data_IF_335026489130
#
_entry.id   IF_335026489130
#
_cell.length_a   1.000
_cell.length_b   1.000
_cell.length_c   1.000
_cell.angle_alpha   90.00
_cell.angle_beta   90.00
_cell.angle_gamma   90.00
#
_symmetry.space_group_name_H-M   'P 1'
#
loop_
_entity.id
_entity.type
_entity.pdbx_description
1 polymer ?
#
# COMPACT_ATOMS: atom_id res chain seq x y z
N UNK A 1 -65.14 -2.46 -16.47
CA UNK A 1 -64.10 -2.31 -17.02
C UNK A 1 -63.25 -2.50 -16.33
N UNK A 2 -62.09 -3.74 -16.60
CA UNK A 2 -61.37 -4.39 -15.30
C UNK A 2 -59.99 -3.34 -15.21
N UNK A 3 -60.14 -3.42 -14.05
CA UNK A 3 -58.52 -2.35 -13.38
C UNK A 3 -57.44 -3.73 -13.94
N UNK A 4 -56.41 -3.31 -15.28
CA UNK A 4 -55.27 -3.67 -14.78
C UNK A 4 -54.44 -3.11 -13.58
N UNK A 5 -54.20 -4.17 -12.78
CA UNK A 5 -53.50 -4.13 -12.15
C UNK A 5 -51.64 -4.60 -12.54
N UNK A 6 -50.76 -3.42 -12.76
CA UNK A 6 -49.59 -3.38 -13.05
C UNK A 6 -48.78 -4.27 -12.41
N UNK A 7 -48.20 -5.67 -12.33
CA UNK A 7 -46.91 -6.02 -12.34
C UNK A 7 -45.72 -5.15 -12.40
N UNK A 8 -45.52 -5.12 -11.05
CA UNK A 8 -43.79 -4.62 -10.81
C UNK A 8 -42.86 -5.96 -10.70
N UNK A 9 -41.75 -5.99 -11.70
CA UNK A 9 -40.68 -6.98 -10.84
C UNK A 9 -39.36 -6.52 -10.67
N UNK A 10 -39.16 -6.41 -8.81
CA UNK A 10 -37.63 -6.21 -8.43
C UNK A 10 -36.83 -6.54 -8.80
N UNK A 11 -35.71 -6.77 -9.92
CA UNK A 11 -34.41 -7.83 -9.97
C UNK A 11 -33.52 -6.24 -9.11
N UNK A 12 -33.46 -7.47 -7.55
CA UNK A 12 -31.89 -7.10 -7.42
C UNK A 12 -30.97 -7.68 -7.94
N UNK A 13 -30.13 -6.62 -8.49
CA UNK A 13 -28.76 -7.28 -9.37
C UNK A 13 -28.12 -8.09 -7.52
N UNK A 14 -27.19 -9.09 -7.81
CA UNK A 14 -26.69 -10.03 -6.90
C UNK A 14 -25.29 -8.99 -6.51
N UNK A 15 -25.50 -8.77 -5.29
CA UNK A 15 -24.73 -7.94 -4.45
C UNK A 15 -22.79 -9.00 -5.08
N UNK A 16 -22.20 -7.73 -5.60
CA UNK A 16 -21.01 -7.80 -6.08
C UNK A 16 -20.24 -8.11 -5.16
N UNK A 17 -19.27 -9.16 -5.22
CA UNK A 17 -18.17 -10.04 -4.03
C UNK A 17 -17.65 -8.19 -3.31
N UNK A 18 -17.83 -8.78 -1.57
CA UNK A 18 -17.17 -7.23 -0.99
C UNK A 18 -15.40 -7.61 -1.66
N UNK A 19 -14.97 -6.20 -1.39
CA UNK A 19 -13.68 -5.81 -1.62
C UNK A 19 -12.86 -5.92 -0.74
N UNK A 20 -11.54 -6.82 -1.08
CA UNK A 20 -10.55 -6.39 0.25
C UNK A 20 -9.66 -5.57 0.01
N UNK A 21 -9.41 -4.74 0.76
CA UNK A 21 -8.43 -3.49 0.26
C UNK A 21 -7.83 -2.97 1.31
N UNK A 22 -6.26 -2.79 1.11
CA UNK A 22 -5.48 -2.01 2.16
C UNK A 22 -4.81 -0.83 1.61
N UNK A 23 -4.66 0.00 2.34
CA UNK A 23 -4.10 1.56 2.39
C UNK A 23 -2.79 1.74 2.98
N UNK A 24 -1.79 2.19 2.73
CA UNK A 24 -0.28 2.86 3.12
C UNK A 24 -0.43 4.03 3.06
N UNK A 25 -0.18 4.83 4.57
CA UNK A 25 -0.18 6.17 4.74
C UNK A 25 1.29 6.51 4.26
N UNK A 26 1.14 7.78 3.72
CA UNK A 26 2.55 8.52 3.74
C UNK A 26 3.51 8.60 4.81
N UNK A 27 4.71 9.23 5.17
CA UNK A 27 5.14 9.48 6.43
C UNK A 27 7.00 9.54 6.34
N UNK A 28 7.34 9.32 5.14
CA UNK A 28 9.00 8.86 4.81
C UNK A 28 8.88 7.73 6.00
N UNK A 29 10.45 7.97 6.64
CA UNK A 29 11.22 6.93 7.09
C UNK A 29 10.31 6.14 8.44
N UNK A 30 9.03 6.86 8.80
CA UNK A 30 8.16 5.80 10.03
C UNK A 30 7.37 5.11 8.90
N UNK A 31 6.76 5.68 7.45
CA UNK A 31 5.97 4.28 6.55
C UNK A 31 6.59 2.86 6.90
N UNK A 32 7.84 2.91 7.20
CA UNK A 32 8.65 1.57 6.80
C UNK A 32 7.98 0.19 8.38
N UNK A 33 7.32 1.47 9.48
CA UNK A 33 6.32 0.75 10.59
C UNK A 33 5.22 -0.15 9.74
N UNK A 34 4.90 0.22 8.41
CA UNK A 34 3.86 0.13 7.50
C UNK A 34 4.22 -1.86 7.07
N UNK A 35 5.23 -1.57 6.59
CA UNK A 35 5.89 -2.93 5.65
C UNK A 35 6.43 -3.97 7.02
N UNK A 36 6.32 -3.43 8.39
CA UNK A 36 6.52 -4.54 9.23
C UNK A 36 5.51 -4.82 9.94
N UNK A 37 4.18 -3.93 9.97
CA UNK A 37 2.82 -4.48 10.28
C UNK A 37 2.39 -5.34 8.94
N UNK A 38 2.09 -5.32 7.69
CA UNK A 38 1.77 -6.07 6.92
C UNK A 38 2.71 -7.62 6.51
N UNK A 39 4.43 -7.64 7.23
CA UNK A 39 4.97 -8.56 7.35
C UNK A 39 4.51 -9.54 8.21
N UNK A 40 4.20 -9.31 9.54
CA UNK A 40 3.36 -9.36 10.88
C UNK A 40 1.97 -10.48 10.40
N UNK A 41 1.29 -9.57 9.50
CA UNK A 41 -0.17 -10.35 8.64
C UNK A 41 0.44 -11.20 7.82
N UNK A 42 0.88 -11.14 7.14
CA UNK A 42 1.33 -12.09 6.16
C UNK A 42 1.65 -13.42 6.48
N UNK A 43 2.96 -13.31 7.87
CA UNK A 43 3.24 -14.32 8.29
C UNK A 43 2.37 -15.04 9.24
N UNK A 44 1.53 -14.37 10.06
CA UNK A 44 0.85 -15.19 10.73
C UNK A 44 -0.78 -15.82 9.63
N UNK A 45 -0.73 -15.24 8.53
CA UNK A 45 -1.74 -16.05 7.52
C UNK A 45 -0.55 -17.35 6.75
N UNK A 46 0.61 -17.05 6.52
CA UNK A 46 1.36 -18.56 6.27
C UNK A 46 1.55 -19.30 7.48
N UNK A 47 1.61 -19.41 8.82
CA UNK A 47 1.73 -20.21 10.17
C UNK A 47 0.49 -20.92 10.12
N UNK A 48 -0.77 -20.32 9.43
CA UNK A 48 -2.33 -21.62 9.30
C UNK A 48 -2.43 -21.59 7.88
N UNK A 49 -1.90 -21.09 7.00
CA UNK A 49 -2.44 -21.95 5.79
C UNK A 49 -1.10 -23.43 5.50
N UNK A 50 -0.05 -23.62 6.12
CA UNK A 50 0.92 -24.45 6.17
C UNK A 50 1.31 -24.42 5.18
N UNK A 51 1.62 -23.41 4.13
CA UNK A 51 2.17 -23.10 3.09
C UNK A 51 3.40 -23.73 3.31
N UNK A 52 4.30 -23.91 1.54
CA UNK A 52 5.66 -24.09 1.87
C UNK A 52 6.30 -22.56 1.12
N UNK A 53 5.46 -21.88 0.28
CA UNK A 53 5.66 -20.53 -0.28
C UNK A 53 5.03 -19.86 0.49
N UNK A 54 5.99 -18.40 0.65
CA UNK A 54 5.73 -17.25 1.60
C UNK A 54 4.04 -16.82 0.59
N UNK A 55 3.33 -16.10 1.35
CA UNK A 55 2.12 -15.73 1.31
C UNK A 55 2.17 -14.28 0.70
N UNK A 56 1.65 -14.28 -0.49
CA UNK A 56 1.81 -12.63 -1.14
C UNK A 56 0.52 -11.98 -0.77
N UNK A 57 1.19 -10.38 -0.53
CA UNK A 57 -0.11 -9.37 -0.65
C UNK A 57 -1.25 -9.15 -1.53
N UNK A 58 -0.43 -9.06 -2.70
CA UNK A 58 -1.18 -9.49 -3.74
C UNK A 58 -2.67 -10.84 -4.21
N UNK A 59 -2.64 -11.64 -3.45
CA UNK A 59 -3.33 -12.98 -3.20
C UNK A 59 -4.63 -12.76 -2.60
N UNK A 60 -4.58 -11.63 -1.72
CA UNK A 60 -4.95 -11.39 -0.38
C UNK A 60 -5.67 -9.90 -0.39
N UNK A 61 -5.48 -9.22 -1.00
CA UNK A 61 -6.12 -7.59 -1.46
C UNK A 61 -6.12 -7.56 -2.91
N UNK A 62 -7.59 -7.25 -2.61
CA UNK A 62 -8.19 -6.89 -4.72
C UNK A 62 -7.43 -4.97 -4.67
N UNK A 63 -7.33 -4.34 -3.95
CA UNK A 63 -7.00 -3.01 -3.79
C UNK A 63 -5.97 -2.64 -2.54
N UNK A 64 -4.66 -2.22 -3.80
CA UNK A 64 -4.02 -1.35 -2.31
C UNK A 64 -4.11 0.03 -2.78
N UNK A 65 -3.60 0.70 -1.99
CA UNK A 65 -3.04 2.33 -2.02
C UNK A 65 -2.17 2.64 -1.35
N UNK A 66 -1.47 3.84 -1.87
CA UNK A 66 -0.48 4.44 -0.81
C UNK A 66 0.11 5.41 -1.05
N UNK A 67 0.26 6.48 -0.38
CA UNK A 67 0.97 7.93 -0.10
C UNK A 67 2.45 8.10 -0.26
N UNK A 68 3.05 8.69 -0.86
CA UNK A 68 4.41 9.02 -0.30
C UNK A 68 5.47 7.80 -0.36
N UNK A 69 5.90 7.26 0.78
CA UNK A 69 6.54 5.82 0.98
C UNK A 69 5.77 5.03 1.19
N UNK A 70 4.32 5.07 1.43
CA UNK A 70 3.00 4.08 1.47
C UNK A 70 2.82 3.69 -0.16
N UNK A 71 2.58 4.64 -0.96
CA UNK A 71 2.78 4.40 -2.44
C UNK A 71 3.81 3.60 -2.78
N UNK A 72 5.15 3.83 -2.22
CA UNK A 72 6.34 2.66 -2.72
C UNK A 72 6.25 1.51 -2.43
N UNK A 73 5.72 1.24 -0.99
CA UNK A 73 5.57 0.05 -0.23
C UNK A 73 4.22 -0.84 -1.05
N UNK A 74 2.93 -0.14 -1.69
CA UNK A 74 2.29 -0.57 -2.40
C UNK A 74 2.22 -1.35 -3.86
N UNK A 75 3.61 0.01 -4.65
CA UNK A 75 4.16 -1.00 -5.76
C UNK A 75 5.01 -2.23 -4.94
N UNK A 76 5.69 -2.17 -4.42
CA UNK A 76 6.98 -3.10 -3.75
C UNK A 76 5.54 -4.64 -3.59
N UNK A 77 4.66 -4.39 -2.70
CA UNK A 77 3.75 -5.82 -2.32
C UNK A 77 2.80 -5.59 -3.45
N UNK A 78 2.04 -4.56 -4.42
CA UNK A 78 1.15 -5.48 -4.96
C UNK A 78 1.54 -5.62 -6.57
N UNK A 79 2.82 -4.61 -6.98
CA UNK A 79 3.03 -4.70 -8.47
C UNK A 79 4.23 -5.34 -8.86
N UNK A 80 4.85 -5.55 -7.54
CA UNK A 80 6.69 -6.43 -7.89
C UNK A 80 6.31 -7.56 -7.20
N UNK A 81 5.50 -8.17 -6.81
CA UNK A 81 4.79 -8.90 -5.73
C UNK A 81 6.00 -9.66 -5.13
N UNK A 82 6.52 -8.58 -4.28
CA UNK A 82 7.72 -8.48 -2.92
C UNK A 82 7.21 -9.21 -2.11
N UNK A 83 8.03 -10.73 -1.71
CA UNK A 83 7.13 -10.97 -0.49
C UNK A 83 7.74 -9.34 1.05
N UNK A 84 6.52 -9.80 1.68
CA UNK A 84 6.00 -8.74 2.52
C UNK A 84 7.64 -8.76 3.63
N UNK A 85 8.50 -9.75 3.91
CA UNK A 85 9.48 -9.79 4.58
C UNK A 85 10.66 -9.27 3.82
N UNK A 86 10.54 -9.08 2.56
CA UNK A 86 11.49 -8.26 1.86
C UNK A 86 11.26 -6.91 1.36
N UNK A 87 9.96 -5.90 1.98
CA UNK A 87 9.45 -5.02 1.70
C UNK A 87 10.28 -4.11 2.44
N UNK A 88 10.51 -4.37 3.69
CA UNK A 88 11.21 -3.13 5.15
C UNK A 88 12.46 -3.20 4.40
N UNK A 89 13.19 -4.08 4.11
CA UNK A 89 14.92 -4.02 3.89
C UNK A 89 15.06 -3.00 2.35
N UNK A 90 13.81 -3.27 1.34
CA UNK A 90 14.02 -2.61 -0.01
C UNK A 90 13.04 -0.67 0.56
N UNK A 91 12.27 -1.14 1.42
CA UNK A 91 11.98 0.32 1.70
C UNK A 91 13.28 1.28 2.41
N UNK A 92 13.64 0.15 3.63
CA UNK A 92 15.02 0.99 4.48
C UNK A 92 15.72 1.66 3.31
N UNK A 93 15.94 0.62 2.17
CA UNK A 93 17.94 0.52 1.19
C UNK A 93 17.50 2.07 0.24
N UNK A 94 15.75 2.23 0.02
CA UNK A 94 15.62 2.94 -0.41
C UNK A 94 15.49 4.84 -0.11
N UNK A 95 15.18 4.65 1.54
CA UNK A 95 14.88 5.88 2.21
C UNK A 95 16.31 6.17 3.05
N UNK A 96 17.56 5.36 2.59
CA UNK A 96 18.55 5.17 3.69
C UNK A 96 20.27 5.59 2.12
N UNK A 97 19.47 6.06 0.77
CA UNK A 97 20.60 6.33 -0.50
C UNK A 97 20.50 7.93 -0.55
N UNK A 98 21.27 8.16 0.22
CA UNK A 98 22.02 9.11 -0.30
C UNK A 98 23.43 9.19 0.00
N UNK A 99 23.91 7.97 -0.46
CA UNK A 99 25.27 7.41 -0.46
C UNK A 99 25.04 5.58 -0.42
N UNK A 100 25.09 5.26 -1.70
CA UNK A 100 25.62 3.41 -1.53
C UNK A 100 26.26 3.46 -1.31
N UNK A 101 26.52 2.28 0.21
CA UNK A 101 27.59 1.77 0.41
C UNK A 101 27.48 0.26 0.51
N UNK A 102 27.47 -0.84 0.00
CA UNK A 102 27.33 -2.16 0.67
C UNK A 102 26.46 -2.85 -0.27
N UNK A 103 26.33 -3.01 -1.11
CA UNK A 103 25.71 -4.63 -2.11
C UNK A 103 27.33 -5.26 -2.84
N UNK A 104 28.17 -5.91 -1.76
CA UNK A 104 29.43 -6.73 -2.31
C UNK A 104 28.89 -7.34 -3.50
N UNK A 105 28.79 -7.26 -4.49
CA UNK A 105 29.16 -8.02 -5.95
C UNK A 105 30.22 -7.27 -6.48
N UNK A 106 31.54 -8.36 -6.93
CA UNK A 106 32.35 -8.21 -7.33
C UNK A 106 32.44 -7.80 -8.64
N UNK A 107 32.51 -6.36 -8.43
CA UNK A 107 32.92 -5.50 -10.06
C UNK A 107 33.22 -4.12 -9.09
N UNK A 108 33.71 -3.50 -9.47
CA UNK A 108 34.51 -2.39 -8.31
C UNK A 108 33.18 -1.19 -9.13
N UNK A 109 34.07 -0.12 -8.69
CA UNK A 109 34.00 1.66 -8.57
C UNK A 109 33.04 2.50 -8.00
N UNK A 110 33.41 3.22 -7.10
CA UNK A 110 32.90 4.09 -6.35
C UNK A 110 32.58 5.16 -7.25
N UNK A 111 31.11 5.84 -6.53
CA UNK A 111 30.16 7.01 -7.29
C UNK A 111 29.66 7.71 -6.75
N UNK A 112 29.59 9.23 -6.64
CA UNK A 112 29.22 10.23 -5.99
C UNK A 112 27.89 10.65 -5.73
N UNK A 113 27.66 11.63 -4.71
CA UNK A 113 26.22 11.95 -4.04
C UNK A 113 25.77 12.76 -4.88
N UNK A 114 24.45 12.68 -5.36
CA UNK A 114 23.22 13.04 -5.56
C UNK A 114 21.77 12.74 -5.79
N UNK A 115 21.46 11.68 -5.96
CA UNK A 115 20.56 10.81 -6.44
C UNK A 115 20.26 9.72 -5.45
N UNK A 116 19.25 9.84 -4.93
CA UNK A 116 18.12 8.75 -3.66
C UNK A 116 17.66 7.93 -4.89
N UNK A 117 16.66 8.70 -5.96
CA UNK A 117 15.79 8.21 -6.52
C UNK A 117 16.28 7.35 -7.63
N UNK A 118 17.69 7.27 -8.13
CA UNK A 118 18.22 6.50 -8.99
C UNK A 118 18.70 5.37 -8.34
N UNK A 119 18.66 5.08 -7.02
CA UNK A 119 19.20 4.05 -6.15
C UNK A 119 17.97 3.56 -5.53
N UNK A 120 16.95 3.83 -5.76
CA UNK A 120 15.57 3.27 -5.63
C UNK A 120 14.98 2.57 -6.78
N UNK A 121 15.36 3.27 -7.96
CA UNK A 121 14.85 2.83 -9.24
C UNK A 121 15.76 1.59 -9.71
N UNK A 122 16.86 1.63 -9.64
CA UNK A 122 18.09 0.58 -9.63
C UNK A 122 17.55 -0.44 -8.77
N UNK A 123 17.68 -0.79 -7.66
CA UNK A 123 16.93 -1.91 -6.75
C UNK A 123 15.56 -2.33 -6.88
N UNK A 124 14.31 -1.50 -7.56
CA UNK A 124 13.85 -2.14 -8.45
C UNK A 124 13.31 -3.04 -9.49
N UNK A 125 14.43 -2.19 -10.30
CA UNK A 125 14.53 -2.39 -12.03
C UNK A 125 15.74 -3.92 -11.82
N UNK A 126 16.67 -4.40 -10.62
CA UNK A 126 17.94 -5.03 -10.39
C UNK A 126 16.68 -6.34 -9.95
N UNK A 127 15.93 -6.08 -8.89
CA UNK A 127 14.77 -7.23 -8.48
C UNK A 127 13.72 -7.72 -9.15
N UNK A 128 13.60 -6.61 -10.56
CA UNK A 128 12.62 -7.02 -11.25
C UNK A 128 13.28 -7.72 -12.78
N UNK A 129 14.44 -7.59 -13.15
CA UNK A 129 15.40 -8.11 -13.94
C UNK A 129 15.74 -9.27 -13.39
N UNK A 130 15.87 -9.50 -11.98
CA UNK A 130 16.20 -11.09 -11.45
C UNK A 130 15.23 -11.95 -11.88
N UNK A 131 13.79 -11.06 -11.40
CA UNK A 131 12.70 -12.35 -11.37
C UNK A 131 11.86 -13.02 -12.63
N UNK A 132 12.53 -11.94 -13.93
CA UNK A 132 12.22 -12.69 -15.46
C UNK A 132 11.06 -13.41 -15.30
N UNK A 133 9.77 -12.96 -14.49
CA UNK A 133 8.40 -12.51 -14.60
C UNK A 133 7.90 -11.72 -15.41
N UNK A 134 7.15 -12.37 -16.42
CA UNK A 134 6.35 -11.47 -17.92
C UNK A 134 5.15 -10.98 -16.46
N UNK A 135 4.92 -10.61 -16.45
CA UNK A 135 3.54 -9.72 -15.59
C UNK A 135 2.51 -10.53 -16.26
N UNK A 136 1.79 -11.41 -15.63
CA UNK A 136 0.49 -11.81 -16.65
C UNK A 136 -0.92 -10.53 -15.66
N UNK A 137 -1.93 -9.68 -16.71
CA UNK A 137 -2.62 -8.75 -15.77
C UNK A 137 -3.54 -9.30 -14.55
N UNK A 138 -3.88 -10.75 -14.60
CA UNK A 138 -4.50 -11.57 -14.21
C UNK A 138 -3.97 -11.83 -12.30
N UNK A 139 -3.24 -11.47 -12.69
CA UNK A 139 -2.08 -12.45 -11.28
C UNK A 139 -1.89 -10.98 -10.46
N UNK A 140 -1.94 -9.59 -10.65
CA UNK A 140 -1.52 -8.26 -9.96
C UNK A 140 -2.61 -8.20 -9.23
N UNK A 141 -2.86 -7.02 -7.84
CA UNK A 141 -4.17 -6.38 -7.47
C UNK A 141 -5.06 -6.05 -8.40
N UNK A 142 -5.94 -6.19 -8.58
CA UNK A 142 -7.07 -5.48 -9.05
C UNK A 142 -7.15 -4.33 -9.14
N UNK A 143 -6.68 -3.35 -8.23
CA UNK A 143 -5.53 -2.52 -8.17
C UNK A 143 -4.91 -1.62 -7.33
N UNK A 144 -3.63 -0.85 -8.30
CA UNK A 144 -2.75 -0.28 -7.03
C UNK A 144 -3.59 1.12 -7.29
N UNK A 145 -3.29 1.79 -5.97
CA UNK A 145 -3.59 3.71 -6.33
C UNK A 145 -2.35 4.51 -5.09
N UNK A 146 -1.79 5.37 -6.79
CA UNK A 146 -0.53 6.31 -5.70
C UNK A 146 -0.90 7.16 -5.64
N UNK A 147 -1.22 7.72 -4.31
CA UNK A 147 -1.54 9.04 -4.56
C UNK A 147 -0.28 9.83 -4.66
N UNK A 148 0.25 11.06 -5.18
CA UNK A 148 1.09 12.17 -5.21
C UNK A 148 0.60 13.22 -5.59
N UNK A 149 1.06 14.46 -5.23
CA UNK A 149 1.75 15.78 -5.91
C UNK A 149 1.84 17.26 -5.48
N UNK A 150 2.87 17.46 -5.41
CA UNK A 150 3.69 18.90 -4.79
C UNK A 150 3.14 20.05 -5.45
N UNK A 151 2.96 19.83 -6.56
CA UNK A 151 2.60 21.07 -7.54
C UNK A 151 1.89 21.65 -7.77
N UNK A 152 0.42 20.82 -7.72
CA UNK A 152 -0.92 21.38 -7.71
C UNK A 152 -1.71 21.14 -6.46
N UNK A 153 -1.61 20.33 -5.67
CA UNK A 153 -2.77 20.15 -4.40
C UNK A 153 -3.45 19.32 -4.87
N UNK A 154 -3.63 18.70 -6.07
CA UNK A 154 -4.97 17.33 -6.24
C UNK A 154 -3.68 16.77 -5.86
N UNK A 155 -4.24 15.45 -5.70
CA UNK A 155 -4.02 13.89 -5.80
C UNK A 155 -3.92 14.08 -7.08
N UNK A 156 -2.96 13.14 -7.35
CA UNK A 156 -2.59 11.98 -9.21
C UNK A 156 -3.02 10.93 -8.47
N UNK A 157 -3.80 10.29 -9.38
CA UNK A 157 -4.31 8.90 -9.40
C UNK A 157 -3.73 8.18 -10.19
N UNK A 158 -2.53 7.28 -9.99
CA UNK A 158 -1.86 6.74 -11.12
C UNK A 158 -3.16 5.55 -10.99
N UNK A 159 -3.87 5.05 -12.40
CA UNK A 159 -4.91 3.51 -12.22
C UNK A 159 -4.08 2.01 -12.43
N UNK A 160 -5.00 1.29 -12.00
CA UNK A 160 -4.76 0.01 -12.07
C UNK A 160 -3.89 -0.85 -13.41
N UNK A 161 -4.50 -0.42 -14.50
CA UNK A 161 -4.27 -0.77 -15.99
C UNK A 161 -3.09 -0.23 -16.84
N UNK A 162 -2.68 0.77 -15.93
CA UNK A 162 -1.45 1.70 -16.77
C UNK A 162 0.17 1.02 -16.05
N UNK A 163 0.75 -0.17 -16.71
CA UNK A 163 2.01 -0.32 -16.83
C UNK A 163 2.58 1.16 -15.91
N UNK A 164 3.02 1.62 -14.47
CA UNK A 164 3.20 2.41 -14.32
C UNK A 164 4.44 2.95 -15.05
N UNK A 165 3.72 4.19 -15.98
CA UNK A 165 4.51 4.87 -16.95
C UNK A 165 5.61 5.91 -16.10
N UNK A 166 6.40 5.26 -16.45
CA UNK A 166 8.00 5.71 -15.57
C UNK A 166 8.49 6.85 -16.89
N UNK A 167 8.72 7.88 -16.22
CA UNK A 167 9.66 9.20 -17.15
C UNK A 167 10.47 9.98 -15.67
N UNK A 168 11.67 9.58 -15.93
CA UNK A 168 12.53 10.54 -15.56
C UNK A 168 12.90 11.06 -17.31
N UNK A 169 13.10 12.32 -17.85
CA UNK A 169 13.31 12.77 -18.71
C UNK A 169 14.73 13.05 -19.27
N UNK A 170 15.76 12.42 -20.19
CA UNK A 170 15.47 12.61 -21.21
C UNK A 170 15.89 11.60 -22.24
N UNK A 171 15.33 11.32 -23.36
CA UNK A 171 16.04 10.76 -24.89
C UNK A 171 16.06 9.24 -24.55
N UNK A 172 15.53 8.99 -25.77
CA UNK A 172 14.98 7.72 -26.22
C UNK A 172 16.25 6.65 -26.78
N UNK A 173 15.80 4.92 -26.66
CA UNK A 173 15.68 3.72 -27.87
C UNK A 173 16.01 2.63 -27.11
N UNK A 174 15.09 2.05 -27.18
CA UNK A 174 14.78 0.58 -26.81
C UNK A 174 13.85 0.03 -25.59
N UNK A 175 12.84 -0.49 -26.24
CA UNK A 175 12.43 -1.34 -24.90
C UNK A 175 11.96 -1.53 -23.78
N UNK A 176 12.74 -0.98 -22.87
CA UNK A 176 13.11 -1.19 -21.36
C UNK A 176 12.14 -0.58 -20.77
N UNK A 177 11.74 -1.36 -19.77
CA UNK A 177 10.91 -1.38 -18.68
C UNK A 177 11.61 0.14 -17.77
N UNK A 178 11.33 1.36 -18.23
CA UNK A 178 11.31 2.26 -17.37
C UNK A 178 10.60 2.46 -16.44
N UNK A 179 11.41 2.24 -14.84
CA UNK A 179 11.19 2.71 -13.47
C UNK A 179 11.21 4.43 -12.99
N UNK A 180 10.17 4.78 -12.62
CA UNK A 180 10.07 6.32 -11.76
C UNK A 180 8.82 6.67 -10.99
N UNK A 181 10.09 6.82 -9.99
CA UNK A 181 9.01 6.96 -8.74
C UNK A 181 8.51 8.11 -9.08
N UNK A 182 7.60 8.77 -9.01
CA UNK A 182 6.89 9.88 -8.81
C UNK A 182 7.08 10.86 -7.95
N UNK A 183 8.06 11.82 -8.04
CA UNK A 183 8.51 12.48 -6.66
C UNK A 183 8.00 12.42 -5.47
N UNK A 184 8.08 11.51 -4.30
CA UNK A 184 7.72 11.09 -3.12
C UNK A 184 7.96 11.68 -2.13
N UNK A 185 7.23 13.35 -2.17
CA UNK A 185 7.03 14.14 -0.78
C UNK A 185 5.92 14.51 -1.15
N UNK A 186 4.96 13.57 -0.01
CA UNK A 186 3.85 13.93 0.84
C UNK A 186 3.40 15.07 1.42
N UNK A 187 3.48 16.12 0.87
CA UNK A 187 3.47 17.42 1.41
C UNK A 187 2.29 17.99 0.77
N UNK A 188 0.93 18.41 1.00
CA UNK A 188 0.28 19.07 1.35
C UNK A 188 -1.42 18.35 1.76
N UNK A 189 -1.43 18.28 3.02
CA UNK A 189 -2.30 17.72 4.16
C UNK A 189 -3.35 16.55 3.76
N UNK A 190 -2.53 15.74 2.87
CA UNK A 190 -3.44 14.24 2.70
C UNK A 190 -2.48 13.18 2.92
N UNK A 191 -2.15 12.53 3.93
CA UNK A 191 -1.54 11.44 4.24
C UNK A 191 -1.95 9.87 4.19
N UNK A 192 -3.20 9.94 3.99
CA UNK A 192 -3.65 8.78 4.03
C UNK A 192 -4.82 8.81 3.09
N UNK A 193 -4.48 7.98 2.12
CA UNK A 193 -5.49 7.86 0.99
C UNK A 193 -6.30 6.89 0.79
N UNK A 194 -7.60 6.63 2.65
CA UNK A 194 -8.30 5.47 2.17
C UNK A 194 -9.94 6.29 1.59
N UNK A 195 -9.67 7.40 1.51
CA UNK A 195 -11.27 8.03 0.93
C UNK A 195 -11.12 8.10 -0.54
N UNK A 196 -9.72 8.36 -1.29
CA UNK A 196 -9.52 8.19 -2.25
C UNK A 196 -9.75 6.96 -2.58
N UNK A 197 -9.52 5.77 -2.12
CA UNK A 197 -9.30 4.07 -2.22
C UNK A 197 -10.82 4.48 -2.31
N UNK A 198 -12.04 4.75 -1.55
CA UNK A 198 -13.41 4.48 -1.33
C UNK A 198 -13.91 5.04 -2.46
N UNK A 199 -13.55 6.33 -2.95
CA UNK A 199 -14.21 6.74 -4.18
C UNK A 199 -13.75 6.37 -5.31
N UNK A 200 -12.40 5.50 -5.85
CA UNK A 200 -12.45 4.95 -6.93
C UNK A 200 -12.59 3.38 -7.24
N UNK A 201 -12.99 2.62 -6.11
CA UNK A 201 -13.54 1.65 -5.91
C UNK A 201 -14.64 2.00 -6.35
N UNK A 202 -15.88 2.64 -5.83
CA UNK A 202 -16.96 2.72 -5.89
C UNK A 202 -17.32 3.16 -7.82
N UNK A 203 -16.32 4.24 -8.00
CA UNK A 203 -16.31 4.96 -9.74
C UNK A 203 -15.52 3.23 -10.60
N UNK A 204 -15.14 2.59 -10.35
CA UNK A 204 -14.69 1.74 -11.39
C UNK A 204 -16.11 0.39 -11.46
N UNK A 205 -16.37 0.32 -9.81
CA UNK A 205 -17.42 -0.89 -9.99
C UNK A 205 -18.93 -0.09 -10.27
N UNK A 206 -18.74 1.14 -10.84
CA UNK A 206 -20.13 2.23 -10.81
C UNK A 206 -21.03 1.81 -9.74
N UNK A 207 -20.62 1.64 -8.88
CA UNK A 207 -21.87 1.06 -7.65
C UNK A 207 -21.52 1.71 -6.51
N UNK A 208 -22.46 2.99 -5.79
CA UNK A 208 -22.31 3.45 -4.39
C UNK A 208 -22.07 2.04 -3.44
N UNK A 209 -22.84 1.39 -3.43
CA UNK A 209 -23.08 0.34 -2.65
C UNK A 209 -22.02 -0.81 -2.48
N UNK A 210 -20.93 -0.31 -3.18
CA UNK A 210 -19.73 -1.37 -2.61
C UNK A 210 -19.27 -1.79 -1.59
N UNK A 211 -19.35 -2.95 -0.93
CA UNK A 211 -19.17 -3.52 0.38
C UNK A 211 -17.25 -3.81 0.23
N UNK A 212 -16.88 -3.82 1.29
CA UNK A 212 -15.45 -4.20 1.99
C UNK A 212 -15.54 -5.38 2.95
N UNK A 213 -15.19 -6.64 2.12
CA UNK A 213 -14.45 -7.50 3.50
C UNK A 213 -13.63 -6.92 4.19
N UNK A 214 -12.80 -6.13 3.90
CA UNK A 214 -12.07 -5.72 4.69
C UNK A 214 -11.29 -4.41 4.10
N UNK A 215 -11.24 -3.40 4.73
CA UNK A 215 -10.72 -1.89 4.51
C UNK A 215 -9.76 -1.43 5.57
N UNK A 216 -8.23 -2.04 5.00
CA UNK A 216 -7.22 -1.85 6.38
C UNK A 216 -6.66 -0.14 5.97
N UNK A 217 -6.61 0.25 6.90
CA UNK A 217 -5.56 1.62 6.64
C UNK A 217 -4.40 1.33 7.89
N UNK A 218 -3.26 1.36 7.31
CA UNK A 218 -1.91 1.23 8.17
C UNK A 218 -1.52 2.47 8.07
N UNK A 219 -1.35 3.13 9.38
CA UNK A 219 -0.65 4.64 9.38
C UNK A 219 0.60 4.47 9.65
N UNK A 220 1.31 5.65 9.53
CA UNK A 220 3.07 6.32 9.55
C UNK A 220 3.01 6.62 11.20
N UNK A 221 1.83 6.88 11.96
CA UNK A 221 2.05 7.83 13.31
C UNK A 221 0.11 8.66 12.80
N UNK A 222 -0.04 8.67 14.10
CA UNK A 222 -1.46 9.96 13.65
C UNK A 222 -1.44 11.09 14.07
N UNK A 223 -1.38 11.81 12.73
CA UNK A 223 -1.30 13.19 12.43
C UNK A 223 -2.82 13.50 12.28
N UNK A 224 -3.30 15.11 12.71
CA UNK A 224 -4.28 15.32 12.68
C UNK A 224 -5.70 15.02 11.72
N UNK A 225 -4.42 14.92 10.55
CA UNK A 225 -5.39 15.21 9.24
C UNK A 225 -6.27 13.73 9.45
N UNK A 226 -5.16 12.37 9.36
CA UNK A 226 -5.38 11.39 9.32
C UNK A 226 -6.13 10.62 10.46
N UNK A 227 -6.45 11.03 11.55
CA UNK A 227 -7.44 11.28 12.71
C UNK A 227 -8.64 11.52 11.93
N UNK A 228 -8.99 12.95 11.50
CA UNK A 228 -9.89 13.59 10.44
C UNK A 228 -10.85 12.37 9.85
N UNK A 229 -9.57 11.41 8.58
CA UNK A 229 -10.05 10.51 7.72
C UNK A 229 -10.39 9.56 8.26
N UNK A 230 -10.08 8.92 9.50
CA UNK A 230 -10.75 7.79 10.10
C UNK A 230 -11.39 7.71 10.77
N UNK A 231 -12.06 8.85 11.36
CA UNK A 231 -13.37 8.98 11.89
C UNK A 231 -14.17 9.18 11.14
N UNK A 232 -13.96 10.01 10.14
CA UNK A 232 -14.85 10.05 8.95
C UNK A 232 -15.14 8.63 8.38
N UNK A 233 -14.21 7.86 7.56
CA UNK A 233 -14.22 6.83 7.47
C UNK A 233 -15.18 5.78 8.28
N UNK A 234 -14.68 5.57 9.69
CA UNK A 234 -15.33 4.64 10.73
C UNK A 234 -17.22 5.03 10.76
N UNK A 235 -17.23 6.40 10.73
CA UNK A 235 -18.70 6.80 10.59
C UNK A 235 -19.30 6.38 9.77
N UNK A 236 -18.96 6.43 8.32
CA UNK A 236 -19.48 6.04 6.72
C UNK A 236 -19.65 4.88 6.99
N UNK A 237 -18.68 3.73 7.51
CA UNK A 237 -18.54 2.25 7.60
C UNK A 237 -19.85 2.00 8.39
N UNK A 238 -20.22 1.90 9.33
CA UNK A 238 -21.47 1.98 10.68
C UNK A 238 -22.67 2.68 10.04
N UNK A 239 -22.55 4.25 9.54
CA UNK A 239 -23.85 4.66 8.93
C UNK A 239 -24.63 3.66 7.51
N UNK A 240 -23.80 3.33 6.69
CA UNK A 240 -24.14 2.51 5.53
C UNK A 240 -23.59 1.31 5.25
N UNK A 241 -23.32 0.14 6.28
CA UNK A 241 -22.89 -1.25 6.49
C UNK A 241 -21.91 -1.66 5.59
N UNK A 242 -21.25 -0.89 5.60
CA UNK A 242 -19.67 -0.78 4.20
C UNK A 242 -19.07 -2.29 4.16
N UNK A 243 -19.15 -3.01 5.66
CA UNK A 243 -18.43 -4.13 6.18
C UNK A 243 -16.82 -3.48 7.01
N UNK A 244 -16.01 -4.86 6.37
CA UNK A 244 -15.15 -4.24 7.72
C UNK A 244 -14.01 -3.20 7.59
N UNK A 245 -13.72 -2.55 8.51
CA UNK A 245 -12.66 -1.64 8.77
C UNK A 245 -12.05 -1.23 9.62
N UNK A 246 -10.60 -1.29 9.57
CA UNK A 246 -9.60 -1.75 10.38
C UNK A 246 -8.49 -0.25 10.35
N UNK A 247 -8.34 0.40 11.55
CA UNK A 247 -7.10 1.31 11.20
C UNK A 247 -6.54 0.58 12.42
N UNK A 248 -4.80 1.18 11.83
CA UNK A 248 -3.97 0.60 12.80
C UNK A 248 -2.66 1.98 12.85
N UNK A 249 -2.30 2.53 13.84
CA UNK A 249 -1.09 3.14 13.50
C UNK A 249 -0.43 2.47 15.15
N UNK A 250 0.98 2.63 14.20
CA UNK A 250 1.82 1.77 15.84
C UNK A 250 2.35 3.45 16.75
N UNK A 251 1.88 2.91 17.57
CA UNK A 251 2.29 3.97 18.95
C UNK A 251 4.27 4.31 19.07
N UNK A 252 4.08 5.18 19.61
CA UNK A 252 5.90 5.93 19.75
C UNK A 252 6.57 6.08 18.63
N UNK A 253 6.14 6.09 17.56
CA UNK A 253 6.18 6.71 16.10
C UNK A 253 6.60 8.09 15.90
N UNK A 254 4.96 8.95 16.10
CA UNK A 254 5.00 9.77 15.90
C UNK A 254 6.11 11.11 16.13
N UNK A 255 6.30 10.93 17.14
CA UNK A 255 7.37 11.93 17.85
C UNK A 255 8.56 11.74 16.61
N UNK A 256 8.80 10.90 15.62
CA UNK A 256 10.23 10.97 15.10
C UNK A 256 10.03 12.13 13.27
N UNK A 257 11.19 12.80 12.95
CA UNK A 257 10.90 13.16 11.97
C UNK A 257 10.66 12.54 10.79
N UNK A 258 9.96 12.87 10.07
CA UNK A 258 9.69 11.59 8.21
C UNK A 258 11.51 11.31 8.10
N UNK A 259 12.33 12.37 8.05
CA UNK A 259 13.62 12.61 7.11
C UNK A 259 14.35 11.79 8.71
N UNK A 260 14.55 11.48 9.48
CA UNK A 260 14.93 11.48 10.79
C UNK A 260 15.57 9.47 10.53
N UNK A 261 16.47 9.25 9.59
CA UNK A 261 16.94 8.08 9.65
C UNK A 261 17.77 7.45 10.70
N UNK A 262 17.66 8.14 11.90
CA UNK A 262 18.72 7.09 12.68
C UNK A 262 17.49 6.55 13.49
N UNK A 263 15.85 7.26 13.44
CA UNK A 263 14.85 6.69 13.95
C UNK A 263 14.66 5.18 13.73
N UNK A 264 14.99 4.41 12.36
CA UNK A 264 14.74 3.68 11.74
C UNK A 264 14.88 1.98 13.17
N UNK A 265 15.86 2.27 13.79
CA UNK A 265 16.14 1.18 15.06
C UNK A 265 15.22 1.03 15.61
N UNK A 266 14.69 2.63 15.94
CA UNK A 266 13.49 2.28 17.41
C UNK A 266 12.06 2.47 16.80
N UNK A 267 11.79 2.96 15.40
CA UNK A 267 10.66 2.80 14.69
C UNK A 267 10.67 0.93 14.81
N UNK A 268 11.55 0.46 14.34
CA UNK A 268 11.45 -1.30 14.38
C UNK A 268 11.31 -1.93 15.54
N UNK A 269 11.76 -1.42 16.29
CA UNK A 269 11.34 -1.76 18.05
C UNK A 269 10.11 -1.61 18.32
N UNK A 270 9.51 0.15 18.15
CA UNK A 270 8.58 0.32 18.66
C UNK A 270 7.41 -0.59 17.83
N UNK A 271 7.00 -1.27 16.64
CA UNK A 271 6.61 -1.48 15.48
C UNK A 271 6.91 -3.43 16.06
N UNK A 272 7.53 -3.77 16.56
CA UNK A 272 8.07 -5.28 17.42
C UNK A 272 7.20 -4.84 19.00
N UNK A 273 7.64 -4.19 19.46
CA UNK A 273 6.76 -3.91 21.00
C UNK A 273 5.20 -4.05 20.74
N UNK A 274 5.07 -3.53 20.07
CA UNK A 274 3.33 -2.98 19.48
C UNK A 274 2.82 -4.16 18.95
N UNK A 275 3.09 -4.98 18.30
CA UNK A 275 3.14 -6.03 17.53
C UNK A 275 2.80 -7.44 18.36
N UNK A 276 3.35 -7.23 19.40
CA UNK A 276 3.53 -8.54 20.78
C UNK A 276 3.00 -8.28 21.60
N UNK A 277 2.02 -7.28 21.83
CA UNK A 277 1.35 -6.50 22.82
C UNK A 277 0.01 -7.04 22.62
N UNK A 278 -0.72 -7.36 24.14
CA UNK A 278 -2.28 -7.47 23.64
C UNK A 278 -2.92 -6.78 22.46
N UNK A 279 -2.80 -5.21 22.66
CA UNK A 279 -3.88 -4.45 21.67
C UNK A 279 -3.35 -4.96 19.95
N UNK A 280 -2.01 -4.90 20.32
CA UNK A 280 -1.28 -5.81 18.63
C UNK A 280 -1.87 -6.82 18.88
N UNK A 281 -1.59 -8.18 18.79
CA UNK A 281 -2.26 -9.65 19.17
C UNK A 281 -3.36 -9.66 18.32
N UNK A 282 -4.01 -8.60 19.17
CA UNK A 282 -5.85 -8.55 19.28
C UNK A 282 -6.30 -7.85 17.25
N UNK A 283 -5.33 -6.79 16.82
CA UNK A 283 -5.21 -6.47 15.45
C UNK A 283 -4.95 -7.27 14.89
N UNK A 284 -4.03 -8.07 14.87
CA UNK A 284 -3.82 -9.12 13.69
C UNK A 284 -4.95 -10.44 13.69
N UNK A 285 -5.26 -10.96 14.88
CA UNK A 285 -6.36 -11.85 14.62
C UNK A 285 -7.75 -11.20 13.80
N UNK A 286 -7.72 -9.78 14.13
CA UNK A 286 -8.96 -9.54 13.45
C UNK A 286 -8.73 -9.44 11.88
N UNK A 287 -7.98 -8.92 11.16
CA UNK A 287 -7.42 -8.93 10.00
C UNK A 287 -7.27 -10.04 9.94
N UNK A 288 -6.45 -11.51 10.07
CA UNK A 288 -6.01 -12.59 9.61
C UNK A 288 -7.19 -13.09 9.54
N UNK A 289 -8.23 -13.38 10.42
CA UNK A 289 -9.69 -13.69 10.69
C UNK A 289 -10.57 -13.28 9.08
N UNK A 290 -10.48 -11.90 9.63
CA UNK A 290 -11.06 -11.36 7.81
C UNK A 290 -10.47 -11.61 6.71
N UNK A 291 -9.33 -11.94 6.42
CA UNK A 291 -8.49 -12.15 5.38
C UNK A 291 -8.34 -13.49 4.99
N UNK A 292 -9.20 -14.66 5.99
CA UNK A 292 -9.40 -15.88 5.52
C UNK A 292 -10.42 -16.67 5.01
N UNK A 293 -11.55 -15.63 5.52
CA UNK A 293 -13.07 -15.89 4.73
C UNK A 293 -13.44 -15.47 3.61
#
# INVERSE_FOLDING_TARGET
MAHQTGVFEFTQRPPAPPITAVCFDGGGVRGIAAALVMEAIMKKLEEESGGAEPELVHNRFDVLAGTSTGGLLAILLGQLHVPANDAFDLLRNASQSGRFQGLKTKVGNVFSSKHGDEDVRRVIEEHWNSSKKTMLYEESPRGLLVASDRSTGIPEIVPFNVIPRVSFTSTVKHCQLKVTVLNVDGGIGRNNPTKLLIKEVRRKHHDKSVRFRLLLSIGSGLDANSAAIHEDVSNDFKAFDLGCYVRVDVPGIVGFGVNDRKAIPKIKEATSSFLSSEPGEKFLAVVVEVLRS
#
